data_IF_816393820199
#
_entry.id   IF_816393820199
#
_cell.length_a   1.000
_cell.length_b   1.000
_cell.length_c   1.000
_cell.angle_alpha   90.00
_cell.angle_beta   90.00
_cell.angle_gamma   90.00
#
_symmetry.space_group_name_H-M   'P 1'
#
loop_
_entity.id
_entity.type
_entity.pdbx_description
1 polymer ?
#
# COMPACT_ATOMS: atom_id res chain seq x y z
N UNK A 1 -13.35 -32.83 -29.76
CA UNK A 1 -12.24 -31.67 -29.01
C UNK A 1 -12.75 -30.18 -29.34
N UNK A 2 -12.12 -30.08 -28.08
CA UNK A 2 -13.25 -28.64 -27.92
C UNK A 2 -13.49 -27.72 -26.77
N UNK A 3 -12.50 -28.79 -25.74
CA UNK A 3 -13.07 -28.11 -24.18
C UNK A 3 -11.26 -27.41 -23.43
N UNK A 4 -10.61 -27.73 -23.69
CA UNK A 4 -9.43 -27.26 -23.09
C UNK A 4 -8.29 -26.01 -23.73
N UNK A 5 -9.53 -25.24 -24.87
CA UNK A 5 -8.92 -23.77 -25.10
C UNK A 5 -9.34 -23.00 -24.51
N UNK A 6 -10.48 -23.04 -23.82
CA UNK A 6 -11.15 -21.56 -23.09
C UNK A 6 -10.76 -21.61 -21.68
N UNK A 7 -9.77 -22.20 -21.26
CA UNK A 7 -9.14 -22.29 -19.75
C UNK A 7 -8.27 -21.85 -19.69
N UNK A 8 -7.40 -21.52 -20.78
CA UNK A 8 -5.68 -21.11 -21.24
C UNK A 8 -6.14 -19.33 -21.19
N UNK A 9 -7.59 -19.04 -21.94
CA UNK A 9 -7.37 -17.94 -22.01
C UNK A 9 -7.89 -16.81 -20.74
N UNK A 10 -8.94 -17.22 -19.90
CA UNK A 10 -8.82 -16.93 -18.23
C UNK A 10 -7.57 -16.40 -17.84
N UNK A 11 -6.55 -17.45 -17.50
CA UNK A 11 -5.79 -17.33 -17.23
C UNK A 11 -4.39 -15.93 -17.90
N UNK A 12 -4.13 -15.93 -19.45
CA UNK A 12 -3.56 -15.44 -20.22
C UNK A 12 -4.11 -13.48 -19.47
N UNK A 13 -5.60 -13.40 -19.76
CA UNK A 13 -6.02 -12.63 -19.17
C UNK A 13 -6.17 -11.73 -17.97
N UNK A 14 -5.77 -12.70 -16.83
CA UNK A 14 -5.36 -12.42 -15.61
C UNK A 14 -3.88 -11.75 -15.51
N UNK A 15 -2.94 -12.56 -16.60
CA UNK A 15 -1.65 -12.06 -16.58
C UNK A 15 -1.39 -10.51 -17.41
N UNK A 16 -2.15 -10.59 -18.38
CA UNK A 16 -2.78 -8.94 -19.12
C UNK A 16 -3.26 -8.10 -18.11
N UNK A 17 -4.29 -8.57 -17.04
CA UNK A 17 -4.68 -7.37 -16.65
C UNK A 17 -3.55 -6.83 -15.53
N UNK A 18 -2.86 -7.71 -14.90
CA UNK A 18 -1.78 -7.42 -14.06
C UNK A 18 -0.46 -6.60 -14.38
N UNK A 19 -0.38 -6.84 -16.00
CA UNK A 19 0.48 -6.18 -17.12
C UNK A 19 0.26 -5.02 -17.48
N UNK A 20 -1.14 -4.56 -17.81
CA UNK A 20 -1.63 -3.20 -17.79
C UNK A 20 -1.49 -2.39 -16.56
N UNK A 21 -1.74 -2.83 -15.14
CA UNK A 21 -1.64 -2.15 -13.89
C UNK A 21 -0.12 -2.62 -13.93
N UNK A 22 0.88 -3.17 -14.21
CA UNK A 22 2.40 -2.21 -14.39
C UNK A 22 2.58 -1.37 -15.27
N UNK A 23 2.10 -0.79 -16.10
CA UNK A 23 2.36 -0.34 -17.50
C UNK A 23 1.77 1.73 -16.83
N UNK A 24 0.47 1.21 -16.08
CA UNK A 24 -0.13 2.74 -16.11
C UNK A 24 0.64 2.71 -14.27
N UNK A 25 0.96 1.99 -13.78
CA UNK A 25 1.92 1.95 -12.57
C UNK A 25 3.41 2.53 -12.44
N UNK A 26 4.12 2.57 -13.88
CA UNK A 26 5.13 3.02 -14.26
C UNK A 26 4.67 4.23 -14.38
N UNK A 27 4.09 5.08 -14.87
CA UNK A 27 3.52 6.23 -15.17
C UNK A 27 3.32 6.89 -13.76
N UNK A 28 2.55 6.53 -13.14
CA UNK A 28 2.21 6.92 -11.58
C UNK A 28 3.20 7.26 -10.61
N UNK A 29 4.25 6.28 -10.78
CA UNK A 29 5.40 6.08 -9.53
C UNK A 29 6.22 7.67 -10.44
N UNK A 30 6.08 7.53 -11.58
CA UNK A 30 7.24 8.53 -12.17
C UNK A 30 6.44 9.91 -12.32
N UNK A 31 4.96 9.70 -12.20
CA UNK A 31 4.50 11.36 -11.98
C UNK A 31 4.12 11.50 -10.13
N UNK A 32 5.01 10.91 -9.22
CA UNK A 32 4.83 10.88 -8.15
C UNK A 32 6.04 11.60 -8.03
N UNK A 33 7.15 10.67 -8.02
CA UNK A 33 9.02 11.66 -8.09
C UNK A 33 8.68 12.87 -8.91
N UNK A 34 8.42 12.54 -10.12
CA UNK A 34 8.41 13.96 -10.93
C UNK A 34 7.97 15.65 -9.80
N UNK A 35 6.68 14.77 -9.14
CA UNK A 35 6.08 15.70 -8.12
C UNK A 35 7.05 16.33 -7.34
N UNK A 36 7.52 15.73 -6.69
CA UNK A 36 9.02 16.04 -5.17
C UNK A 36 10.04 15.99 -5.96
N UNK A 37 10.48 15.81 -6.84
CA UNK A 37 12.28 15.44 -7.76
C UNK A 37 12.40 17.28 -7.49
N UNK A 38 12.07 17.88 -8.31
CA UNK A 38 11.68 19.39 -8.74
C UNK A 38 12.47 20.18 -7.41
N UNK A 39 12.08 19.79 -6.10
CA UNK A 39 11.90 20.54 -4.43
C UNK A 39 13.38 20.06 -3.70
N UNK A 40 13.66 18.89 -3.35
CA UNK A 40 14.59 18.06 -2.79
C UNK A 40 15.78 17.63 -3.44
N UNK A 41 16.65 18.55 -4.18
CA UNK A 41 17.54 18.21 -4.87
C UNK A 41 18.94 18.86 -3.29
N UNK A 42 19.62 17.71 -3.22
CA UNK A 42 20.92 17.58 -2.36
C UNK A 42 20.51 16.86 -1.11
N UNK A 43 19.75 15.95 -1.28
CA UNK A 43 19.42 15.24 0.15
C UNK A 43 20.03 14.30 0.46
N UNK A 44 20.10 13.64 1.43
CA UNK A 44 21.91 12.32 1.70
C UNK A 44 20.78 11.38 1.22
N UNK A 45 21.53 10.20 0.54
CA UNK A 45 20.76 9.03 0.34
C UNK A 45 21.35 7.96 1.41
N UNK A 46 20.43 6.78 1.72
CA UNK A 46 20.84 5.54 2.29
C UNK A 46 21.71 4.75 1.52
N UNK A 47 22.30 4.06 2.66
CA UNK A 47 22.76 2.71 1.39
C UNK A 47 21.87 1.85 2.05
N UNK A 48 21.85 0.61 0.71
CA UNK A 48 20.97 -0.75 1.00
C UNK A 48 21.35 -1.60 1.99
N UNK A 49 22.34 -1.07 2.98
CA UNK A 49 22.87 -1.88 3.96
C UNK A 49 21.86 -1.13 5.47
N UNK A 50 21.64 0.07 5.30
CA UNK A 50 21.22 1.46 6.37
C UNK A 50 19.41 0.89 6.47
N UNK A 51 18.99 0.97 4.98
CA UNK A 51 17.67 0.64 4.34
C UNK A 51 17.34 -0.83 5.39
N UNK A 52 17.94 -1.89 4.65
CA UNK A 52 17.48 -3.26 5.24
C UNK A 52 17.47 -3.05 6.69
N UNK A 53 18.75 -2.70 7.34
CA UNK A 53 18.73 -2.64 8.86
C UNK A 53 17.43 -2.10 9.39
N UNK A 54 17.54 -0.64 8.87
CA UNK A 54 15.82 0.16 9.19
C UNK A 54 15.12 -0.92 9.17
N UNK A 55 14.23 -2.05 7.80
CA UNK A 55 13.76 -3.24 7.94
C UNK A 55 13.09 -3.64 9.39
N UNK A 56 14.65 -4.07 9.61
CA UNK A 56 14.60 -5.17 10.48
C UNK A 56 14.51 -4.53 11.69
N UNK A 57 14.86 -3.93 12.19
CA UNK A 57 15.37 -2.98 13.24
C UNK A 57 13.83 -2.67 13.48
N UNK A 58 13.10 -2.10 12.50
CA UNK A 58 11.49 -1.91 12.77
C UNK A 58 10.27 -2.72 12.71
N UNK A 59 10.72 -4.28 12.20
CA UNK A 59 9.55 -5.48 12.37
C UNK A 59 8.55 -5.62 13.93
N UNK A 60 7.55 -5.78 14.05
CA UNK A 60 6.46 -6.02 15.10
C UNK A 60 6.10 -4.51 14.86
N UNK A 61 6.21 -3.45 13.90
CA UNK A 61 5.55 -2.37 13.68
C UNK A 61 4.64 -1.57 14.64
N UNK A 62 3.43 -1.99 15.24
CA UNK A 62 2.62 -0.82 15.97
C UNK A 62 3.21 -1.27 17.30
N UNK A 63 3.68 -2.57 17.20
CA UNK A 63 4.42 -2.84 18.98
C UNK A 63 6.26 -2.72 19.14
N UNK A 64 6.51 -1.84 18.45
CA UNK A 64 7.76 -1.08 18.20
C UNK A 64 7.97 -0.19 18.29
N UNK A 65 8.50 0.47 19.42
CA UNK A 65 9.30 2.12 18.98
C UNK A 65 9.91 2.66 18.27
N UNK A 66 10.76 2.14 17.66
CA UNK A 66 12.20 2.15 16.58
C UNK A 66 11.28 2.61 15.65
N UNK A 67 10.14 1.48 15.30
CA UNK A 67 9.45 1.95 13.88
C UNK A 67 7.89 3.19 14.22
N UNK A 68 7.86 3.42 15.12
CA UNK A 68 6.89 4.98 15.71
C UNK A 68 8.57 5.96 15.30
N UNK A 69 9.62 6.10 15.70
CA UNK A 69 10.60 6.81 15.41
C UNK A 69 11.42 6.99 14.56
N UNK A 70 11.11 6.30 13.52
CA UNK A 70 11.72 6.14 12.26
C UNK A 70 10.43 6.55 11.15
N UNK A 71 9.63 6.28 11.17
CA UNK A 71 8.07 7.37 10.73
C UNK A 71 8.22 8.51 10.50
N UNK A 72 8.68 9.33 11.87
CA UNK A 72 8.70 10.93 12.65
C UNK A 72 9.31 11.41 11.28
N UNK A 73 8.49 12.52 10.73
CA UNK A 73 9.10 13.36 10.07
C UNK A 73 9.51 12.39 8.18
N UNK A 74 9.06 11.56 8.01
CA UNK A 74 8.77 10.68 6.74
C UNK A 74 7.27 10.70 6.42
N UNK A 75 7.22 10.77 4.91
CA UNK A 75 5.87 10.53 4.37
C UNK A 75 5.54 9.81 4.31
N UNK A 76 4.61 8.53 5.33
CA UNK A 76 4.29 6.84 4.97
C UNK A 76 3.23 6.94 4.04
N UNK A 77 2.99 5.75 3.87
CA UNK A 77 2.03 5.54 3.22
C UNK A 77 0.65 6.02 3.23
N UNK A 78 0.22 5.96 4.35
CA UNK A 78 -1.13 6.28 4.90
C UNK A 78 -1.27 8.06 5.06
N UNK A 79 -0.27 8.32 4.70
CA UNK A 79 -0.13 10.05 4.56
C UNK A 79 0.10 10.68 3.52
N UNK A 80 -0.15 9.76 2.20
CA UNK A 80 0.70 10.44 0.76
C UNK A 80 -0.14 10.72 0.26
N UNK A 81 -1.76 10.48 0.20
CA UNK A 81 -3.21 10.64 -0.29
C UNK A 81 -3.31 12.45 0.33
N UNK A 82 -2.96 12.92 1.40
CA UNK A 82 -2.64 14.44 1.78
C UNK A 82 -2.02 14.55 1.27
N UNK A 83 -1.07 14.41 1.29
CA UNK A 83 0.19 15.49 0.43
C UNK A 83 -0.09 15.23 -0.81
N UNK A 84 -0.61 14.34 -1.88
CA UNK A 84 -0.61 14.53 -3.33
C UNK A 84 -2.10 15.37 -3.54
N UNK A 85 -2.86 15.51 -2.64
CA UNK A 85 -4.40 16.22 -2.17
C UNK A 85 -3.38 17.77 -2.25
N UNK A 86 -3.11 18.06 -1.13
CA UNK A 86 -2.75 19.62 -1.08
C UNK A 86 -1.13 20.04 -2.07
N UNK A 87 -0.69 18.99 -2.43
CA UNK A 87 0.57 19.63 -3.81
C UNK A 87 -0.26 20.10 -5.24
N UNK A 88 -1.63 19.48 -5.43
CA UNK A 88 -2.86 19.52 -6.24
C UNK A 88 -3.61 21.12 -6.12
N UNK A 89 -3.52 20.95 -4.84
CA UNK A 89 -4.20 22.49 -4.05
C UNK A 89 -3.05 23.68 -4.43
N UNK A 90 -2.14 23.47 -3.76
CA UNK A 90 -0.73 25.15 -4.27
C UNK A 90 -0.78 25.43 -5.43
N UNK A 91 -0.94 24.02 -6.41
CA UNK A 91 -0.44 24.22 -7.79
C UNK A 91 -1.59 24.89 -8.37
N UNK A 92 -2.31 24.86 -8.03
CA UNK A 92 -3.78 25.42 -8.61
C UNK A 92 -4.62 26.95 -8.10
N UNK A 93 -4.05 26.92 -7.28
CA UNK A 93 -3.93 28.53 -6.15
C UNK A 93 -3.05 29.33 -6.58
N UNK A 94 -3.91 30.80 -6.68
CA UNK A 94 -2.89 31.93 -6.90
C UNK A 94 -2.64 32.78 -6.15
N UNK A 95 -2.36 32.02 -4.78
CA UNK A 95 -2.54 32.65 -3.30
C UNK A 95 -1.81 31.77 -2.33
N UNK A 96 -0.99 32.06 -1.63
CA UNK A 96 -0.40 31.30 -0.60
C UNK A 96 -1.22 30.32 0.08
N UNK A 97 -1.29 28.86 0.10
CA UNK A 97 -2.04 27.36 0.79
C UNK A 97 -0.89 27.06 2.44
N UNK A 98 -1.95 27.24 2.77
CA UNK A 98 -1.60 26.63 4.24
C UNK A 98 -1.38 25.23 4.56
N UNK A 99 0.02 25.13 4.57
CA UNK A 99 0.42 23.84 4.87
C UNK A 99 1.09 23.48 6.17
N UNK A 100 0.88 24.10 7.68
CA UNK A 100 1.14 23.47 8.66
C UNK A 100 0.52 22.60 9.33
N UNK A 101 -0.70 22.33 8.68
CA UNK A 101 -1.79 20.82 9.27
C UNK A 101 -0.85 19.67 8.30
N UNK A 102 -0.27 19.96 7.23
CA UNK A 102 0.42 18.76 6.23
C UNK A 102 1.81 18.64 6.94
N UNK A 103 2.01 19.42 7.44
CA UNK A 103 3.84 19.46 8.18
C UNK A 103 3.51 18.90 9.86
N UNK A 104 2.21 19.15 10.34
CA UNK A 104 2.70 18.73 11.50
C UNK A 104 1.99 17.15 11.60
N UNK A 105 1.15 17.09 10.28
CA UNK A 105 0.89 15.30 10.13
C UNK A 105 2.00 14.65 10.04
N UNK A 106 3.03 14.80 9.18
CA UNK A 106 4.61 14.34 8.56
C UNK A 106 5.23 14.45 10.11
N UNK A 107 5.63 15.30 10.55
CA UNK A 107 6.42 15.02 11.56
C UNK A 107 5.81 14.44 13.20
N UNK A 108 4.61 13.66 12.74
CA UNK A 108 4.20 12.96 14.02
C UNK A 108 3.33 13.80 14.97
N UNK A 109 3.38 15.14 14.56
CA UNK A 109 2.69 15.86 15.65
C UNK A 109 0.64 15.85 15.70
N UNK A 110 0.14 14.52 15.37
CA UNK A 110 -1.12 13.96 15.12
C UNK A 110 -1.21 12.93 15.41
N UNK A 111 -1.84 11.83 15.88
CA UNK A 111 -2.06 10.28 15.74
C UNK A 111 -2.92 10.51 16.28
N UNK A 112 -4.00 9.46 15.66
CA UNK A 112 -5.02 9.44 16.07
C UNK A 112 -5.23 8.44 17.06
N UNK A 113 -6.77 8.69 17.77
CA UNK A 113 -6.60 8.07 19.38
C UNK A 113 -6.83 6.01 18.68
N UNK A 114 -5.67 5.46 19.53
CA UNK A 114 -5.76 4.21 19.33
C UNK A 114 -6.93 3.44 19.51
N UNK A 115 -7.91 4.03 20.34
CA UNK A 115 -8.80 3.70 21.27
C UNK A 115 -10.00 4.16 20.45
N UNK A 116 -10.09 4.05 18.69
CA UNK A 116 -11.07 4.64 18.19
C UNK A 116 -11.82 3.08 17.97
N UNK A 117 -13.21 3.13 17.83
CA UNK A 117 -13.64 1.43 17.11
C UNK A 117 -13.08 1.06 16.16
N UNK A 118 -13.16 1.35 15.35
CA UNK A 118 -12.90 1.10 14.04
C UNK A 118 -10.99 0.56 14.01
N UNK A 119 -10.49 1.55 14.40
CA UNK A 119 -8.79 1.59 14.43
C UNK A 119 -8.71 0.21 15.34
N UNK A 120 -9.62 -0.01 16.68
CA UNK A 120 -9.23 -0.94 17.44
C UNK A 120 -9.69 -2.21 16.46
N UNK A 121 -10.64 -2.19 16.14
CA UNK A 121 -11.43 -3.42 15.31
C UNK A 121 -10.29 -3.62 14.33
N UNK A 122 -10.21 -2.77 13.35
CA UNK A 122 -8.53 -3.01 12.42
C UNK A 122 -7.49 -4.02 12.75
N UNK A 123 -6.93 -3.66 13.82
CA UNK A 123 -5.86 -4.19 14.80
C UNK A 123 -6.07 -5.51 15.25
N UNK A 124 -7.26 -5.63 15.68
CA UNK A 124 -7.26 -7.41 16.35
C UNK A 124 -7.77 -7.83 14.93
N UNK A 125 -8.39 -8.04 14.28
CA UNK A 125 -8.24 -8.73 13.19
C UNK A 125 -7.52 -9.04 11.99
N UNK A 126 -6.72 -7.87 11.79
CA UNK A 126 -6.26 -7.74 10.60
C UNK A 126 -4.93 -9.46 10.66
N UNK A 127 -4.47 -9.89 12.03
CA UNK A 127 -3.73 -11.49 12.14
C UNK A 127 -4.92 -12.23 11.53
N UNK A 128 -6.27 -12.25 11.55
CA UNK A 128 -7.00 -13.23 11.74
C UNK A 128 -7.03 -13.33 9.96
N UNK A 129 -7.65 -12.01 9.46
CA UNK A 129 -7.21 -11.66 7.77
C UNK A 129 -6.16 -11.93 6.91
N UNK A 130 -4.75 -11.97 7.58
CA UNK A 130 -3.55 -12.41 7.22
C UNK A 130 -3.79 -14.17 7.02
N UNK A 131 -4.48 -14.51 7.99
CA UNK A 131 -4.54 -16.48 8.18
C UNK A 131 -5.72 -16.66 7.07
N UNK A 132 -6.87 -15.74 6.76
CA UNK A 132 -7.96 -16.32 6.01
C UNK A 132 -7.06 -16.19 4.66
N UNK A 133 -6.88 -15.19 4.12
CA UNK A 133 -6.07 -14.72 3.04
C UNK A 133 -4.81 -15.92 2.51
N UNK A 134 -4.33 -16.44 3.42
CA UNK A 134 -3.17 -17.64 3.10
C UNK A 134 -3.85 -18.80 2.95
N UNK A 135 -5.37 -18.85 3.71
CA UNK A 135 -6.23 -20.03 3.22
C UNK A 135 -7.12 -20.12 1.94
N UNK A 136 -7.64 -19.06 1.74
CA UNK A 136 -8.19 -18.85 0.29
C UNK A 136 -7.14 -18.91 -0.66
N UNK A 137 -6.00 -17.99 -0.80
CA UNK A 137 -4.97 -18.39 -1.51
C UNK A 137 -4.45 -20.18 -1.96
N UNK A 138 -3.95 -20.74 -0.76
CA UNK A 138 -3.58 -22.10 -0.70
C UNK A 138 -5.19 -22.82 -1.97
N UNK A 139 -6.06 -22.30 -1.22
CA UNK A 139 -7.46 -23.30 -2.12
C UNK A 139 -7.68 -22.93 -3.74
N UNK A 140 -6.97 -21.70 -3.88
CA UNK A 140 -7.31 -20.97 -5.15
C UNK A 140 -5.69 -21.16 -5.90
N UNK A 141 -5.02 -22.33 -5.76
CA UNK A 141 -4.10 -22.95 -6.65
C UNK A 141 -2.62 -22.17 -5.84
N UNK A 142 -2.74 -21.78 -5.56
CA UNK A 142 -1.23 -21.20 -4.70
C UNK A 142 -0.61 -22.10 -3.29
N UNK A 143 -0.57 -23.29 -3.14
CA UNK A 143 0.16 -23.99 -2.28
C UNK A 143 0.70 -23.45 -1.64
N UNK A 144 1.85 -23.03 -1.96
CA UNK A 144 3.62 -22.70 -1.22
C UNK A 144 3.20 -21.14 -0.89
N UNK A 145 2.00 -20.95 -0.61
CA UNK A 145 1.85 -18.91 -0.65
C UNK A 145 2.12 -19.11 1.24
N UNK A 146 3.51 -18.06 1.32
CA UNK A 146 3.09 -17.76 2.90
C UNK A 146 3.65 -16.48 3.24
N UNK A 147 3.06 -15.52 4.49
CA UNK A 147 3.02 -14.19 4.88
C UNK A 147 3.71 -14.59 5.39
N UNK A 148 4.98 -13.36 5.48
CA UNK A 148 5.75 -12.81 6.38
C UNK A 148 5.85 -11.11 6.95
N UNK A 149 5.67 -10.94 8.12
CA UNK A 149 5.80 -9.40 8.75
C UNK A 149 6.98 -9.10 8.41
N UNK A 150 7.11 -7.57 8.52
CA UNK A 150 7.87 -6.81 7.89
C UNK A 150 8.10 -5.10 9.07
N UNK A 151 9.23 -4.85 8.59
CA UNK A 151 9.37 -3.69 9.49
C UNK A 151 8.96 -2.39 8.18
N UNK A 152 9.82 -1.55 8.17
CA UNK A 152 9.61 -0.23 7.48
C UNK A 152 11.03 -0.34 6.54
N UNK A 153 10.02 0.30 5.37
CA UNK A 153 10.77 0.03 4.03
C UNK A 153 11.40 1.83 3.71
N UNK A 154 12.28 2.20 3.34
CA UNK A 154 12.93 3.56 3.06
C UNK A 154 13.27 3.56 1.98
N UNK A 155 12.98 4.52 1.10
CA UNK A 155 13.26 4.70 -0.19
C UNK A 155 14.78 5.36 -0.05
N UNK A 156 15.76 4.82 -0.55
CA UNK A 156 17.50 5.12 -0.42
C UNK A 156 17.90 6.32 -1.06
N UNK A 157 16.98 6.79 -2.20
CA UNK A 157 17.14 8.23 -2.90
C UNK A 157 16.49 9.18 -2.38
N UNK A 158 14.97 8.73 -1.92
CA UNK A 158 14.11 9.87 -1.33
C UNK A 158 13.63 9.68 0.55
N UNK A 159 14.35 9.65 0.72
CA UNK A 159 14.72 9.59 2.48
C UNK A 159 13.61 9.77 3.01
N UNK A 160 12.95 10.43 2.61
CA UNK A 160 11.82 11.19 3.53
C UNK A 160 10.64 9.96 3.15
N UNK A 161 10.44 9.25 2.05
CA UNK A 161 9.59 8.63 1.59
C UNK A 161 9.67 7.33 2.60
N UNK A 162 8.80 7.06 3.34
CA UNK A 162 8.66 5.30 3.62
C UNK A 162 7.09 4.88 3.59
N UNK A 163 7.78 2.97 3.80
CA UNK A 163 6.39 2.70 3.55
C UNK A 163 6.33 0.90 4.63
N UNK A 164 5.09 0.86 5.37
CA UNK A 164 5.22 -0.56 5.79
C UNK A 164 3.90 -0.83 5.51
N UNK A 165 4.24 -2.44 4.40
CA UNK A 165 2.74 -3.45 4.27
C UNK A 165 2.20 -4.12 5.56
N UNK A 166 1.24 -4.65 5.32
CA UNK A 166 0.67 -5.58 6.24
C UNK A 166 1.57 -7.21 6.30
N UNK A 167 2.18 -7.20 4.84
CA UNK A 167 2.62 -8.26 4.73
C UNK A 167 3.52 -8.68 3.81
N UNK A 168 4.28 -9.32 3.64
CA UNK A 168 5.63 -9.92 2.41
C UNK A 168 5.13 -10.93 1.71
N UNK A 169 4.15 -11.24 1.08
CA UNK A 169 3.74 -12.46 0.48
C UNK A 169 5.17 -13.11 -0.38
N UNK A 170 5.17 -14.46 -0.06
CA UNK A 170 5.97 -14.96 -1.09
C UNK A 170 5.42 -16.23 -1.39
N UNK A 171 5.43 -16.70 -2.88
CA UNK A 171 4.69 -17.81 -3.52
C UNK A 171 5.31 -18.13 -5.24
N UNK A 172 5.78 -20.13 -4.88
CA UNK A 172 6.77 -20.57 -5.81
C UNK A 172 6.27 -19.62 -7.16
N UNK A 173 4.93 -19.90 -7.51
CA UNK A 173 4.54 -19.24 -8.63
C UNK A 173 4.26 -18.21 -9.40
N UNK A 174 4.73 -17.14 -7.74
CA UNK A 174 4.27 -15.77 -8.26
C UNK A 174 5.42 -14.84 -7.86
N UNK A 175 6.35 -15.43 -7.66
CA UNK A 175 7.45 -14.41 -6.42
C UNK A 175 7.05 -13.98 -5.47
N UNK A 176 7.84 -12.66 -4.82
CA UNK A 176 7.50 -12.13 -3.64
C UNK A 176 6.71 -10.62 -4.04
N UNK A 177 5.57 -10.27 -3.30
CA UNK A 177 4.45 -9.21 -3.34
C UNK A 177 4.15 -8.58 -1.98
N UNK A 178 3.29 -7.79 -2.07
CA UNK A 178 3.08 -6.96 -0.44
C UNK A 178 1.86 -7.92 -0.42
N UNK A 179 1.41 -7.11 0.85
CA UNK A 179 -0.33 -7.62 1.02
C UNK A 179 -0.57 -6.25 2.10
N UNK A 180 -1.74 -5.88 1.78
CA UNK A 180 -2.74 -4.96 2.40
C UNK A 180 -3.48 -5.45 2.82
N UNK A 181 -4.14 -5.49 4.10
CA UNK A 181 -5.47 -5.76 4.33
C UNK A 181 -6.21 -4.26 5.09
N UNK A 182 -7.28 -4.53 4.80
CA UNK A 182 -8.16 -3.42 5.10
C UNK A 182 -9.33 -4.50 6.04
N UNK A 183 -9.82 -4.59 7.35
CA UNK A 183 -10.58 -4.80 8.19
C UNK A 183 -11.78 -3.57 8.44
N UNK A 184 -12.78 -3.24 7.77
CA UNK A 184 -13.18 -2.37 7.98
C UNK A 184 -14.52 -2.56 8.97
N UNK A 185 -14.78 -1.92 9.87
CA UNK A 185 -15.45 -2.50 10.96
C UNK A 185 -17.40 -2.08 10.79
N UNK A 186 -17.27 -1.48 9.55
CA UNK A 186 -18.54 -1.34 8.65
C UNK A 186 -19.29 -2.74 8.04
N UNK A 187 -18.72 -3.80 8.02
CA UNK A 187 -18.43 -5.05 7.28
C UNK A 187 -18.39 -5.96 8.16
N UNK A 188 -17.75 -5.62 9.60
CA UNK A 188 -17.56 -7.05 10.70
C UNK A 188 -18.67 -8.08 10.57
N UNK A 189 -20.28 -8.17 10.38
CA UNK A 189 -21.20 -8.86 10.55
C UNK A 189 -22.20 -9.26 9.21
N UNK A 190 -21.07 -8.17 8.09
CA UNK A 190 -21.88 -8.23 6.91
C UNK A 190 -21.26 -9.03 5.54
N UNK A 191 -21.98 -9.78 4.77
CA UNK A 191 -21.24 -9.55 3.02
C UNK A 191 -20.82 -8.48 3.26
N UNK A 192 -19.56 -8.26 2.45
CA UNK A 192 -18.95 -6.77 2.02
C UNK A 192 -20.02 -6.60 0.61
N UNK A 193 -20.63 -5.18 0.49
CA UNK A 193 -21.73 -4.58 -0.27
C UNK A 193 -20.62 -3.35 -0.47
N UNK A 194 -21.34 -3.11 -1.94
CA UNK A 194 -20.27 -1.34 -2.47
C UNK A 194 -20.86 -0.73 -1.47
N UNK A 195 -21.73 -0.65 -0.73
CA UNK A 195 -21.83 0.14 0.56
C UNK A 195 -20.73 0.41 1.48
N UNK A 196 -20.37 -0.61 1.78
CA UNK A 196 -19.42 -1.04 2.83
C UNK A 196 -17.97 -0.88 2.45
N UNK A 197 -18.06 -1.09 1.11
CA UNK A 197 -16.68 -0.73 0.80
C UNK A 197 -16.55 -0.28 -0.52
N UNK A 198 -16.65 1.09 -0.34
CA UNK A 198 -16.89 2.33 -0.84
C UNK A 198 -15.80 2.52 -1.69
N UNK A 199 -14.83 1.87 -1.24
CA UNK A 199 -13.07 2.07 -2.30
C UNK A 199 -13.12 1.23 -3.30
N UNK A 200 -13.75 -0.30 -3.15
CA UNK A 200 -13.65 -0.78 -4.74
C UNK A 200 -14.75 -0.26 -5.84
N UNK A 201 -14.54 -0.85 -6.67
CA UNK A 201 -15.42 -0.58 -8.09
C UNK A 201 -15.27 -1.90 -8.75
N UNK A 202 -16.52 -2.65 -9.18
CA UNK A 202 -16.74 -3.59 -10.27
C UNK A 202 -16.17 -3.11 -11.93
N UNK A 203 -15.26 -3.96 -12.66
CA UNK A 203 -14.99 -3.32 -13.78
C UNK A 203 -15.84 -3.81 -15.14
N UNK A 204 -15.37 -3.36 -16.06
CA UNK A 204 -16.38 -3.68 -17.07
C UNK A 204 -16.56 -5.57 -17.48
N UNK A 205 -15.65 -6.46 -17.01
CA UNK A 205 -15.35 -7.55 -16.44
C UNK A 205 -15.79 -8.72 -15.34
N UNK A 206 -16.51 -7.81 -14.76
CA UNK A 206 -17.17 -8.35 -13.21
C UNK A 206 -15.75 -8.20 -11.85
N UNK A 207 -14.75 -7.64 -12.35
CA UNK A 207 -13.61 -7.95 -11.35
C UNK A 207 -13.92 -6.59 -10.53
N UNK A 208 -13.56 -7.24 -9.03
CA UNK A 208 -13.32 -6.31 -8.11
C UNK A 208 -12.72 -5.06 -8.10
N UNK A 209 -12.07 -3.88 -8.03
CA UNK A 209 -10.79 -2.74 -8.65
C UNK A 209 -10.43 -1.67 -7.54
N UNK A 210 -9.86 -1.72 -6.62
CA UNK A 210 -9.37 -0.31 -5.72
C UNK A 210 -9.50 0.53 -6.53
N UNK A 211 -10.53 1.62 -6.72
CA UNK A 211 -10.38 2.92 -6.77
C UNK A 211 -9.89 3.97 -6.71
N UNK A 212 -8.63 4.43 -8.06
CA UNK A 212 -7.86 5.41 -8.57
C UNK A 212 -8.03 6.63 -8.07
N UNK A 213 -9.18 6.96 -7.28
CA UNK A 213 -9.17 8.31 -6.72
C UNK A 213 -8.93 7.95 -5.06
N UNK A 214 -9.28 6.82 -4.76
CA UNK A 214 -9.12 6.79 -3.65
C UNK A 214 -7.82 6.38 -2.53
N UNK A 215 -8.24 7.22 -1.33
CA UNK A 215 -6.65 7.02 -0.55
C UNK A 215 -5.79 5.86 -1.07
N UNK A 216 -6.19 4.66 -0.05
CA UNK A 216 -5.86 3.25 -0.53
C UNK A 216 -5.16 2.92 -2.04
N UNK A 217 -5.64 3.30 -3.26
CA UNK A 217 -5.02 3.26 -4.09
C UNK A 217 -3.37 3.91 -4.05
N UNK A 218 -3.47 5.07 -3.64
CA UNK A 218 -1.98 5.87 -3.54
C UNK A 218 -1.71 5.22 -2.19
N UNK A 219 -1.56 4.90 -1.33
CA UNK A 219 -1.42 3.77 -0.15
C UNK A 219 -0.43 2.79 -0.58
N UNK A 220 -1.41 1.90 -1.53
CA UNK A 220 -0.62 0.60 -2.40
C UNK A 220 0.10 1.37 -3.48
N UNK A 221 0.22 2.08 -4.56
CA UNK A 221 1.31 3.02 -5.11
C UNK A 221 2.24 2.82 -4.51
N UNK A 222 2.29 3.91 -3.30
CA UNK A 222 3.69 3.93 -2.78
C UNK A 222 4.59 3.37 -2.08
N UNK A 223 3.34 2.05 -1.58
CA UNK A 223 4.39 0.89 -0.46
C UNK A 223 4.68 -0.08 -1.62
N UNK A 224 4.62 0.03 -3.13
CA UNK A 224 5.48 -1.07 -4.37
C UNK A 224 5.98 -0.20 -4.77
N UNK A 225 6.22 1.55 -5.02
CA UNK A 225 7.20 2.37 -5.40
C UNK A 225 8.70 2.10 -4.25
N UNK A 226 7.94 2.10 -3.20
CA UNK A 226 9.38 2.15 -1.79
C UNK A 226 9.67 0.47 -1.49
N UNK A 227 9.38 -0.13 -1.50
CA UNK A 227 9.69 -1.49 -1.45
C UNK A 227 10.24 -1.95 -2.59
N UNK A 228 10.12 -1.27 -3.92
CA UNK A 228 10.28 -2.17 -5.28
C UNK A 228 9.91 -3.32 -5.14
N UNK A 229 8.87 -3.35 -5.01
CA UNK A 229 7.56 -4.50 -5.62
C UNK A 229 6.50 -4.77 -6.62
N UNK A 230 6.73 -5.81 -7.61
CA UNK A 230 5.76 -5.46 -8.83
C UNK A 230 4.41 -5.71 -8.66
N UNK A 231 3.94 -6.25 -7.25
CA UNK A 231 2.43 -6.05 -7.31
C UNK A 231 2.02 -6.41 -5.32
N UNK A 232 0.38 -6.11 -5.24
CA UNK A 232 -0.02 -6.42 -3.84
C UNK A 232 -1.26 -6.70 -3.79
N UNK A 233 -1.08 -7.57 -3.18
CA UNK A 233 -3.02 -8.05 -3.08
C UNK A 233 -3.64 -6.87 -2.10
N UNK A 234 -4.32 -6.65 -2.55
CA UNK A 234 -5.55 -5.71 -1.63
C UNK A 234 -6.78 -6.69 -1.17
N UNK A 235 -5.87 -6.71 0.23
CA UNK A 235 -7.49 -7.93 0.74
C UNK A 235 -8.39 -7.15 1.87
#
# INVERSE_FOLDING_TARGET
MGSCIHRYEHHILQLIAQLNYFVEFYQATQSFTDLVSGCLSGEPTLSTADVNQTEIETRGQSNNPTWFAQRKDRITTSKVHAVVTRVRTIKASETEVDTSRLVKLISGGSVPNPNLPALKYGREMEGQAKKLYVDVMRAFSHPSVSVAECGLYVDAEHIYLAATPDGIVTCKCCGTGLLEIKCPLSSAHMIPSDECVQYLIEDRSGHLRLKRTHAYFFQVQKQLGVAKKNWCDFF
#
